data_IF_709316334260
#
_entry.id   IF_709316334260
#
_cell.length_a   1.000
_cell.length_b   1.000
_cell.length_c   1.000
_cell.angle_alpha   90.00
_cell.angle_beta   90.00
_cell.angle_gamma   90.00
#
_symmetry.space_group_name_H-M   'P 1'
#
loop_
_entity.id
_entity.type
_entity.pdbx_description
1 polymer ?
#
# COMPACT_ATOMS: atom_id res chain seq x y z
N UNK A 1 -72.10 -15.34 11.57
CA UNK A 1 -70.88 -14.95 12.52
C UNK A 1 -69.62 -15.43 12.30
N UNK A 2 -68.61 -13.98 12.02
CA UNK A 2 -67.09 -14.11 11.40
C UNK A 2 -66.47 -13.31 12.31
N UNK A 3 -65.77 -13.57 13.33
CA UNK A 3 -64.85 -12.55 13.74
C UNK A 3 -63.09 -13.03 13.60
N UNK A 4 -62.45 -11.91 12.56
CA UNK A 4 -61.11 -12.00 12.41
C UNK A 4 -60.41 -11.45 13.05
N UNK A 5 -59.63 -12.38 13.50
CA UNK A 5 -58.53 -11.58 14.77
C UNK A 5 -57.36 -11.35 13.89
N UNK A 6 -57.01 -9.53 14.21
CA UNK A 6 -55.73 -9.75 13.61
C UNK A 6 -54.94 -9.67 14.28
N UNK A 7 -53.77 -10.91 13.78
CA UNK A 7 -52.38 -10.44 14.34
C UNK A 7 -51.13 -9.69 14.34
N UNK A 8 -51.44 -8.47 14.58
CA UNK A 8 -50.00 -8.11 14.57
C UNK A 8 -48.77 -8.40 14.48
N UNK A 9 -48.13 -8.43 13.74
CA UNK A 9 -46.52 -9.08 14.02
C UNK A 9 -45.95 -7.94 14.34
N UNK A 10 -44.99 -7.68 15.44
CA UNK A 10 -43.70 -6.63 15.44
C UNK A 10 -42.91 -7.24 14.62
N UNK A 11 -42.02 -5.92 13.82
CA UNK A 11 -41.11 -6.22 12.98
C UNK A 11 -40.21 -6.02 13.94
N UNK A 12 -39.50 -6.65 14.33
CA UNK A 12 -38.18 -6.31 15.55
C UNK A 12 -37.14 -5.99 14.19
N UNK A 13 -36.95 -4.69 13.67
CA UNK A 13 -35.66 -4.71 13.25
C UNK A 13 -34.24 -4.29 13.68
N UNK A 14 -33.56 -5.32 13.45
CA UNK A 14 -32.26 -5.69 14.41
C UNK A 14 -31.30 -5.02 13.42
N UNK A 15 -31.00 -3.52 14.06
CA UNK A 15 -30.20 -2.35 13.51
C UNK A 15 -28.66 -3.39 14.06
N UNK A 16 -28.11 -4.85 13.53
CA UNK A 16 -26.80 -4.99 13.04
C UNK A 16 -26.04 -3.81 13.45
N UNK A 17 -25.20 -2.88 14.42
CA UNK A 17 -23.91 -2.43 13.83
C UNK A 17 -23.04 -3.25 13.23
N UNK A 18 -22.74 -3.07 11.99
CA UNK A 18 -21.40 -3.57 11.23
C UNK A 18 -20.71 -2.55 11.51
N UNK A 19 -19.91 -2.73 12.98
CA UNK A 19 -18.59 -2.27 13.11
C UNK A 19 -18.14 -2.56 12.17
N UNK A 20 -17.15 -1.49 11.32
CA UNK A 20 -15.60 -1.72 10.56
C UNK A 20 -14.58 -2.28 12.13
N UNK A 21 -14.55 -3.63 11.74
CA UNK A 21 -14.05 -4.35 12.38
C UNK A 21 -12.17 -3.55 11.97
N UNK A 22 -11.03 -3.60 12.92
CA UNK A 22 -9.99 -3.35 12.74
C UNK A 22 -9.21 -4.05 11.68
N UNK A 23 -8.98 -3.85 10.29
CA UNK A 23 -8.10 -5.29 9.66
C UNK A 23 -7.15 -5.14 10.12
N UNK A 24 -7.00 -6.54 10.03
CA UNK A 24 -5.19 -6.74 10.73
C UNK A 24 -4.40 -6.43 9.59
N UNK A 25 -2.54 -6.53 10.43
CA UNK A 25 -1.36 -6.27 10.36
C UNK A 25 -0.44 -5.43 10.93
N UNK A 26 0.24 -5.04 10.05
CA UNK A 26 1.70 -4.33 10.82
C UNK A 26 1.80 -2.95 10.19
N UNK A 27 1.42 -2.03 11.18
CA UNK A 27 1.51 -0.43 10.47
C UNK A 27 3.11 0.00 10.62
N UNK A 28 3.28 0.95 9.40
CA UNK A 28 4.30 1.34 8.99
C UNK A 28 4.20 2.64 8.43
N UNK A 29 5.57 3.62 9.42
CA UNK A 29 5.22 5.35 8.69
C UNK A 29 6.64 5.28 7.84
N UNK A 30 6.37 5.36 6.80
CA UNK A 30 7.69 5.02 5.49
C UNK A 30 7.68 6.58 4.65
N UNK A 31 8.89 7.18 4.94
CA UNK A 31 9.24 8.06 4.17
C UNK A 31 9.89 7.28 2.49
N UNK A 32 9.22 7.90 1.77
CA UNK A 32 9.70 8.03 0.54
C UNK A 32 10.66 9.11 -0.01
N UNK A 33 11.96 8.54 -0.17
CA UNK A 33 12.86 10.02 -0.77
C UNK A 33 13.74 8.86 -2.26
N UNK A 34 13.55 10.28 -2.98
CA UNK A 34 13.84 9.87 -4.45
C UNK A 34 15.71 9.74 -4.77
N UNK A 35 15.99 8.57 -5.07
CA UNK A 35 16.84 7.65 -5.47
C UNK A 35 17.40 8.27 -6.88
N UNK A 36 16.43 7.66 -8.00
CA UNK A 36 17.23 7.68 -9.22
C UNK A 36 15.76 8.10 -10.25
N UNK A 37 15.91 8.68 -10.83
CA UNK A 37 15.18 9.74 -11.83
C UNK A 37 15.78 9.42 -13.46
N UNK A 38 15.40 8.27 -14.31
CA UNK A 38 15.31 8.22 -15.39
C UNK A 38 14.16 8.60 -16.68
N UNK A 39 13.46 8.92 -16.13
CA UNK A 39 12.03 9.61 -16.66
C UNK A 39 12.31 10.95 -17.13
N UNK A 40 12.93 12.43 -16.22
CA UNK A 40 12.97 13.32 -17.06
C UNK A 40 14.35 14.30 -16.86
N UNK A 41 15.75 13.48 -16.24
CA UNK A 41 17.20 14.03 -16.55
C UNK A 41 17.38 14.43 -15.79
N UNK A 42 16.85 14.16 -14.56
CA UNK A 42 16.82 15.69 -13.62
C UNK A 42 16.21 15.40 -12.41
N UNK A 43 16.01 15.95 -11.26
CA UNK A 43 15.25 15.97 -9.63
C UNK A 43 15.19 14.14 -9.36
N UNK A 44 15.97 13.85 -8.08
CA UNK A 44 15.64 12.97 -6.72
C UNK A 44 14.83 13.66 -5.80
N UNK A 45 14.44 14.81 -5.65
CA UNK A 45 14.76 16.32 -4.70
C UNK A 45 12.79 15.67 -3.71
N UNK A 46 12.29 14.52 -4.49
CA UNK A 46 10.88 14.20 -4.11
C UNK A 46 11.07 13.27 -2.42
N UNK A 47 9.96 14.15 -2.24
CA UNK A 47 10.10 13.37 -0.35
C UNK A 47 8.58 13.01 -0.36
N UNK A 48 7.79 11.92 0.37
CA UNK A 48 6.63 12.01 0.75
C UNK A 48 6.52 10.95 1.65
N UNK A 49 5.80 11.26 2.45
CA UNK A 49 5.47 10.05 3.67
C UNK A 49 4.03 9.10 3.53
N UNK A 50 4.11 7.94 3.73
CA UNK A 50 2.80 7.39 3.65
C UNK A 50 2.73 6.27 4.87
N UNK A 51 1.45 5.70 5.39
CA UNK A 51 1.44 4.75 6.23
C UNK A 51 0.99 3.44 5.64
N UNK A 52 1.72 2.20 5.49
CA UNK A 52 1.73 0.92 4.95
C UNK A 52 1.33 0.09 5.83
N UNK A 53 0.45 -0.76 5.42
CA UNK A 53 -0.14 -1.96 6.13
C UNK A 53 0.78 -3.21 5.59
N UNK A 54 1.10 -3.87 6.41
CA UNK A 54 1.37 -5.12 5.63
C UNK A 54 0.97 -6.56 6.59
N UNK A 55 0.69 -7.08 5.56
CA UNK A 55 -0.31 -8.56 6.09
C UNK A 55 0.41 -9.54 5.94
N UNK A 56 1.01 -10.41 6.10
CA UNK A 56 1.19 -12.03 6.00
C UNK A 56 0.27 -12.77 5.86
N UNK A 57 -0.06 -13.79 5.04
CA UNK A 57 -0.66 -15.10 4.84
C UNK A 57 0.57 -16.51 4.37
N UNK A 58 1.11 -16.72 5.54
CA UNK A 58 2.42 -17.82 5.11
C UNK A 58 3.57 -17.24 4.69
N UNK A 59 3.86 -17.39 3.44
CA UNK A 59 4.80 -16.57 2.78
C UNK A 59 4.10 -15.40 1.91
N UNK A 60 2.93 -15.47 1.11
CA UNK A 60 2.61 -14.33 0.57
C UNK A 60 1.89 -13.20 1.19
N UNK A 61 2.21 -12.04 0.76
CA UNK A 61 1.90 -10.46 1.57
C UNK A 61 0.88 -9.66 0.58
N UNK A 62 0.33 -8.81 1.64
CA UNK A 62 -0.25 -7.73 1.31
C UNK A 62 0.34 -6.57 1.74
N UNK A 63 0.63 -5.55 0.95
CA UNK A 63 0.90 -4.17 1.22
C UNK A 63 -0.53 -3.40 0.96
N UNK A 64 -1.10 -2.75 1.92
CA UNK A 64 -2.45 -1.89 1.75
C UNK A 64 -2.10 -0.02 2.26
N UNK A 65 -2.62 0.64 1.67
CA UNK A 65 -2.66 1.91 2.15
C UNK A 65 -4.19 2.41 2.42
N UNK A 66 -4.58 2.94 3.77
CA UNK A 66 -5.87 2.77 4.61
C UNK A 66 -6.47 1.58 4.53
N UNK A 67 -7.64 1.04 3.41
CA UNK A 67 -8.42 0.31 3.61
C UNK A 67 -8.47 -0.52 1.96
N UNK A 68 -7.33 -0.02 1.20
CA UNK A 68 -7.52 -0.26 -0.21
C UNK A 68 -5.82 -1.24 -0.46
N UNK A 69 -5.73 -2.58 -0.70
CA UNK A 69 -4.70 -2.93 -1.35
C UNK A 69 -3.75 -2.05 -2.22
N UNK A 70 -2.79 -1.81 -1.94
CA UNK A 70 -2.04 -1.41 -2.88
C UNK A 70 -1.04 -2.10 -3.97
N UNK A 71 -0.64 -3.41 -2.91
CA UNK A 71 0.22 -4.16 -3.92
C UNK A 71 0.35 -5.50 -3.40
N UNK A 72 0.78 -6.98 -3.82
CA UNK A 72 0.90 -8.08 -3.35
C UNK A 72 2.28 -8.74 -3.85
N UNK A 73 2.44 -9.69 -2.89
CA UNK A 73 4.06 -9.86 -3.20
C UNK A 73 4.15 -11.21 -1.97
N UNK A 74 5.73 -11.60 -2.30
CA UNK A 74 6.23 -12.53 -1.06
C UNK A 74 6.90 -12.26 -0.43
N UNK A 75 7.06 -13.05 1.23
CA UNK A 75 8.56 -12.92 1.99
C UNK A 75 9.35 -13.81 1.82
N UNK A 76 10.52 -14.14 1.97
CA UNK A 76 11.80 -14.70 2.25
C UNK A 76 12.54 -14.26 3.40
N UNK A 77 12.29 -15.08 4.52
CA UNK A 77 12.56 -14.27 6.35
C UNK A 77 12.59 -13.17 6.24
N UNK A 78 13.42 -12.44 6.13
CA UNK A 78 13.48 -10.56 6.48
C UNK A 78 12.78 -10.13 5.44
N UNK A 79 12.86 -10.57 3.74
CA UNK A 79 12.51 -9.79 3.14
C UNK A 79 11.63 -9.72 2.30
N UNK A 80 10.79 -8.68 1.72
CA UNK A 80 9.57 -8.48 1.02
C UNK A 80 9.73 -7.98 -0.14
N UNK A 81 9.33 -8.49 -1.23
CA UNK A 81 8.83 -8.36 -2.32
C UNK A 81 7.42 -8.61 -3.14
N UNK A 82 7.54 -6.38 -3.89
CA UNK A 82 5.55 -6.69 -3.88
C UNK A 82 5.96 -6.00 -5.13
N UNK A 83 4.65 -6.36 -6.10
CA UNK A 83 4.42 -5.59 -7.13
C UNK A 83 3.16 -4.63 -7.10
N UNK A 84 2.79 -3.59 -6.97
CA UNK A 84 1.52 -3.10 -7.67
C UNK A 84 0.07 -3.30 -8.27
N UNK A 85 -0.83 -2.81 -8.27
CA UNK A 85 -1.88 -3.05 -9.49
C UNK A 85 -1.27 -2.01 -10.40
N UNK A 86 -1.15 -2.02 -11.89
CA UNK A 86 -1.03 -0.98 -12.29
C UNK A 86 -2.34 0.17 -12.54
N UNK A 87 -2.13 1.78 -12.10
CA UNK A 87 -2.88 2.65 -12.23
C UNK A 87 -2.84 3.37 -13.41
N UNK A 88 -3.39 4.42 -13.58
CA UNK A 88 -3.28 5.64 -14.20
C UNK A 88 -3.28 6.63 -14.24
N UNK A 89 -2.60 8.08 -14.69
CA UNK A 89 -2.55 9.38 -14.34
C UNK A 89 -2.58 10.16 -15.39
N UNK A 90 -3.06 11.61 -15.09
CA UNK A 90 -3.20 12.69 -16.25
C UNK A 90 -1.89 13.41 -15.62
N UNK A 91 -0.91 13.67 -16.50
CA UNK A 91 -0.39 14.81 -16.26
C UNK A 91 0.09 15.43 -17.66
N UNK A 92 -0.11 16.73 -17.28
CA UNK A 92 -1.07 17.70 -18.56
C UNK A 92 -1.23 17.49 -19.45
N UNK A 93 -2.57 16.91 -19.24
CA UNK A 93 -3.13 16.27 -20.06
C UNK A 93 -3.56 15.05 -21.05
N UNK A 94 -2.37 13.96 -20.56
CA UNK A 94 -1.52 13.18 -21.26
C UNK A 94 -1.56 12.24 -20.34
N UNK A 95 -2.23 10.76 -20.47
CA UNK A 95 -2.27 9.57 -19.84
C UNK A 95 -1.12 8.97 -19.83
N UNK A 96 -0.82 8.66 -18.31
CA UNK A 96 0.79 7.64 -17.84
C UNK A 96 -0.14 6.71 -17.09
N UNK A 97 0.79 5.40 -17.21
CA UNK A 97 0.28 4.31 -16.61
C UNK A 97 1.31 3.61 -15.92
N UNK A 98 1.29 3.59 -14.69
CA UNK A 98 2.16 2.87 -13.85
C UNK A 98 2.18 1.80 -13.45
N UNK A 99 3.25 1.38 -12.62
CA UNK A 99 3.52 -0.18 -11.72
C UNK A 99 4.08 0.36 -10.93
N UNK A 100 4.02 -0.24 -10.03
CA UNK A 100 5.49 -0.23 -8.60
C UNK A 100 6.00 -1.71 -8.42
N UNK A 101 7.08 -1.92 -8.66
CA UNK A 101 7.99 -2.90 -7.88
C UNK A 101 8.78 -2.72 -6.52
N UNK A 102 8.38 -3.32 -5.63
CA UNK A 102 9.12 -2.57 -4.51
C UNK A 102 9.77 -3.92 -3.84
N UNK A 103 10.65 -3.86 -2.95
CA UNK A 103 11.80 -4.58 -2.56
C UNK A 103 12.21 -4.30 -1.09
N UNK A 104 12.06 -4.79 0.12
CA UNK A 104 12.60 -4.52 1.39
C UNK A 104 13.13 -5.40 2.63
N UNK A 105 13.63 -5.28 3.42
CA UNK A 105 13.81 -5.61 4.51
C UNK A 105 12.78 -5.23 5.50
N UNK A 106 11.74 -6.19 6.34
CA UNK A 106 11.38 -5.30 7.25
C UNK A 106 11.47 -6.29 9.03
N UNK A 107 11.60 -5.26 9.53
CA UNK A 107 11.43 -6.13 11.20
C UNK A 107 9.54 -5.91 11.77
N UNK A 108 9.40 -6.78 11.40
CA UNK A 108 7.84 -7.33 11.59
C UNK A 108 7.59 -7.11 13.27
N UNK A 109 6.47 -6.66 13.72
CA UNK A 109 5.49 -7.09 15.25
C UNK A 109 7.02 -6.47 15.94
N UNK A 110 7.91 -5.24 15.84
CA UNK A 110 8.98 -4.84 16.30
C UNK A 110 10.12 -5.88 16.93
N UNK A 111 10.11 -6.70 15.73
CA UNK A 111 11.17 -7.66 15.48
C UNK A 111 12.43 -6.93 16.03
N UNK A 112 13.92 -7.23 15.62
CA UNK A 112 15.17 -6.88 15.37
C UNK A 112 16.01 -7.91 15.02
N UNK A 113 16.69 -7.33 13.89
CA UNK A 113 18.34 -8.25 13.12
C UNK A 113 17.79 -8.80 11.90
N UNK A 114 16.53 -8.15 11.26
CA UNK A 114 16.29 -7.84 9.57
C UNK A 114 17.13 -7.09 8.93
N UNK A 115 17.40 -5.39 9.67
CA UNK A 115 17.94 -4.43 9.77
C UNK A 115 18.98 -4.36 10.70
N UNK A 116 20.23 -3.49 10.32
CA UNK A 116 20.94 -2.73 10.73
C UNK A 116 20.86 -1.57 11.80
N UNK A 117 19.91 -1.05 10.43
CA UNK A 117 20.24 0.45 11.46
C UNK A 117 18.82 0.27 12.41
N UNK A 118 19.09 0.64 13.64
CA UNK A 118 18.08 0.42 14.85
C UNK A 118 17.30 1.60 14.83
N UNK A 119 17.20 2.24 13.76
CA UNK A 119 16.23 3.42 13.77
C UNK A 119 15.43 3.07 12.49
N UNK A 120 15.05 2.02 12.08
CA UNK A 120 13.67 1.69 10.94
C UNK A 120 13.62 0.41 11.31
N UNK A 121 12.56 0.35 10.71
CA UNK A 121 11.36 -0.98 11.10
C UNK A 121 11.45 -1.52 9.58
N UNK A 122 11.68 -0.65 8.45
CA UNK A 122 11.34 -0.95 7.35
C UNK A 122 12.57 -0.09 6.14
N UNK A 123 12.97 -0.89 5.46
CA UNK A 123 14.28 -0.54 5.03
C UNK A 123 14.16 -1.18 3.42
N UNK A 124 14.30 0.10 2.05
CA UNK A 124 14.03 -1.05 1.33
C UNK A 124 13.72 0.06 -0.13
N UNK A 125 13.63 -0.36 -1.31
CA UNK A 125 13.34 0.16 -2.35
C UNK A 125 11.93 0.09 -2.93
N UNK A 126 11.28 1.34 -3.54
CA UNK A 126 10.20 1.03 -4.73
C UNK A 126 10.57 1.61 -5.98
N UNK A 127 10.47 0.49 -7.42
CA UNK A 127 10.42 1.51 -8.41
C UNK A 127 9.53 1.58 -9.36
N UNK A 128 8.85 2.72 -9.48
CA UNK A 128 8.15 3.15 -10.42
C UNK A 128 8.05 2.67 -11.67
N UNK A 129 7.74 2.70 -12.30
CA UNK A 129 7.98 1.71 -13.86
C UNK A 129 6.68 2.20 -14.83
N UNK A 130 6.84 3.60 -16.27
CA UNK A 130 6.08 3.49 -17.13
C UNK A 130 5.86 2.67 -17.92
N UNK A 131 5.11 1.90 -17.49
CA UNK A 131 4.27 0.87 -18.14
C UNK A 131 3.73 1.14 -19.72
N UNK A 132 2.68 2.17 -19.93
CA UNK A 132 2.64 3.37 -20.85
C UNK A 132 2.25 4.62 -20.88
N UNK A 133 2.73 5.16 -21.60
CA UNK A 133 2.63 6.51 -22.03
C UNK A 133 2.22 7.51 -22.79
N UNK A 134 1.25 8.51 -22.78
CA UNK A 134 1.49 9.48 -23.98
C UNK A 134 1.72 10.80 -24.15
N UNK A 135 2.62 11.04 -23.04
CA UNK A 135 3.48 11.86 -22.71
C UNK A 135 4.23 12.15 -23.60
N UNK A 136 4.62 13.33 -24.34
CA UNK A 136 5.52 13.61 -25.10
C UNK A 136 6.94 13.30 -24.66
N UNK A 137 7.46 14.05 -23.05
CA UNK A 137 8.33 13.75 -22.61
C UNK A 137 8.55 12.94 -21.30
N UNK A 138 7.83 12.17 -21.65
CA UNK A 138 7.63 10.46 -20.13
C UNK A 138 7.87 9.78 -21.06
N UNK A 139 8.76 8.49 -21.51
CA UNK A 139 9.02 7.30 -22.56
C UNK A 139 8.13 6.51 -21.42
N UNK A 140 7.71 5.60 -22.18
CA UNK A 140 7.05 4.04 -21.82
C UNK A 140 8.51 3.17 -21.39
N UNK A 141 8.77 2.78 -20.03
CA UNK A 141 9.82 2.00 -19.76
C UNK A 141 10.88 2.51 -18.93
N UNK A 142 10.80 3.98 -18.95
CA UNK A 142 11.73 4.91 -17.76
C UNK A 142 11.04 4.31 -16.72
N UNK A 143 11.86 5.15 -15.14
CA UNK A 143 11.91 4.38 -14.06
C UNK A 143 12.35 5.61 -13.24
N UNK A 144 11.45 5.33 -11.91
CA UNK A 144 11.53 6.29 -11.09
C UNK A 144 12.12 5.65 -9.54
N UNK A 145 13.18 5.36 -9.04
CA UNK A 145 13.24 5.60 -7.84
C UNK A 145 13.15 6.02 -6.29
N UNK A 146 12.90 5.11 -5.59
CA UNK A 146 12.51 5.68 -4.39
C UNK A 146 13.13 4.76 -3.58
N UNK A 147 13.96 5.51 -2.30
CA UNK A 147 14.29 4.75 -1.24
C UNK A 147 13.15 4.96 -0.10
N UNK A 148 12.80 3.35 -0.18
CA UNK A 148 11.52 3.63 1.07
C UNK A 148 11.92 2.97 2.68
N UNK A 149 12.09 3.98 3.83
CA UNK A 149 12.46 3.79 4.65
C UNK A 149 11.35 3.87 5.91
N UNK A 150 11.54 3.52 7.26
CA UNK A 150 10.34 3.89 8.35
C UNK A 150 10.33 3.23 9.14
N UNK A 151 9.47 3.08 10.24
CA UNK A 151 8.92 2.72 11.75
C UNK A 151 7.97 1.74 11.53
N UNK A 152 7.63 1.30 12.68
CA UNK A 152 6.82 0.56 12.97
C UNK A 152 6.11 1.69 13.86
N UNK A 153 4.27 1.47 13.22
CA UNK A 153 3.37 2.76 13.50
C UNK A 153 2.30 1.92 14.46
N UNK A 154 1.64 2.42 15.44
CA UNK A 154 0.07 2.72 15.20
C UNK A 154 -0.51 2.95 14.17
N UNK A 155 -1.90 1.92 13.99
CA UNK A 155 -2.71 2.85 12.82
C UNK A 155 -3.32 3.61 13.10
N UNK A 156 -3.58 4.95 11.96
CA UNK A 156 -3.73 5.97 12.08
C UNK A 156 -5.33 5.95 11.64
N UNK A 157 -6.28 6.57 12.37
CA UNK A 157 -7.79 6.76 12.52
C UNK A 157 -8.27 7.78 11.66
#
# INVERSE_FOLDING_TARGET
MSTASRLLFPLSILSGACGEGDLPGNYFDLELSGAENLCTGGGADHSESHQYRLVYDGNDITVAIGDSVWATGTTEGCRVDYTSIAWSSLREGYEIQWQIVGTARVDAEGGAGCIEDSGVDWQGTETFIVTTSFHPDVPSGCTYTLDATGRFATKIE
#
